data_IF_577925417815
#
_entry.id   IF_577925417815
#
_cell.length_a   1.000
_cell.length_b   1.000
_cell.length_c   1.000
_cell.angle_alpha   90.00
_cell.angle_beta   90.00
_cell.angle_gamma   90.00
#
_symmetry.space_group_name_H-M   'P 1'
#
loop_
_entity.id
_entity.type
_entity.pdbx_description
1 polymer ?
#
# COMPACT_ATOMS: atom_id res chain seq x y z
N UNK A 1 -30.79 7.18 11.18
CA UNK A 1 -30.87 7.21 10.01
C UNK A 1 -31.34 5.96 9.17
N UNK A 2 -32.30 5.98 8.03
CA UNK A 2 -32.71 5.00 7.19
C UNK A 2 -31.36 5.11 6.26
N UNK A 3 -30.33 4.32 5.88
CA UNK A 3 -29.72 4.51 4.96
C UNK A 3 -30.12 3.35 4.02
N UNK A 4 -30.15 3.41 2.85
CA UNK A 4 -30.67 3.12 1.38
C UNK A 4 -28.93 2.19 1.05
N UNK A 5 -28.80 0.70 0.45
CA UNK A 5 -27.51 0.35 -0.68
C UNK A 5 -27.18 1.34 -1.54
N UNK A 6 -28.05 1.43 -2.08
CA UNK A 6 -28.04 2.72 -3.71
C UNK A 6 -27.31 3.87 -2.77
N UNK A 7 -27.22 4.14 -1.55
CA UNK A 7 -26.47 5.39 -1.29
C UNK A 7 -25.22 5.39 -0.52
N UNK A 8 -25.12 3.53 -0.18
CA UNK A 8 -23.78 3.20 0.48
C UNK A 8 -22.92 3.09 -0.81
N UNK A 9 -23.63 2.60 -1.96
CA UNK A 9 -22.44 2.52 -3.70
C UNK A 9 -22.60 3.59 -4.09
N UNK A 10 -23.19 4.95 -3.84
CA UNK A 10 -22.96 5.89 -4.26
C UNK A 10 -21.81 6.37 -3.38
N UNK A 11 -21.90 6.51 -2.37
CA UNK A 11 -20.51 6.97 -1.79
C UNK A 11 -19.29 6.44 -2.22
N UNK A 12 -19.17 5.20 -1.85
CA UNK A 12 -18.08 3.84 -2.67
C UNK A 12 -17.50 4.51 -3.88
N UNK A 13 -18.66 4.61 -4.72
CA UNK A 13 -17.86 5.03 -6.07
C UNK A 13 -17.47 6.35 -6.24
N UNK A 14 -18.28 7.39 -5.50
CA UNK A 14 -17.37 8.95 -5.21
C UNK A 14 -16.18 8.59 -4.62
N UNK A 15 -15.94 8.03 -3.30
CA UNK A 15 -14.46 7.94 -2.99
C UNK A 15 -13.72 7.35 -3.82
N UNK A 16 -13.96 6.78 -4.48
CA UNK A 16 -12.86 5.54 -5.15
C UNK A 16 -12.55 6.92 -6.69
N UNK A 17 -13.05 7.92 -6.88
CA UNK A 17 -13.00 9.13 -7.94
C UNK A 17 -12.57 10.16 -7.12
N UNK A 18 -12.95 10.73 -5.76
CA UNK A 18 -12.25 11.36 -4.89
C UNK A 18 -12.28 10.80 -3.47
N UNK A 19 -10.62 10.42 -3.52
CA UNK A 19 -10.35 10.06 -2.15
C UNK A 19 -10.40 10.82 -0.90
N UNK A 20 -10.49 12.07 -1.24
CA UNK A 20 -10.58 13.15 -0.43
C UNK A 20 -12.04 13.47 0.17
N UNK A 21 -12.72 12.94 -0.16
CA UNK A 21 -13.98 13.19 0.44
C UNK A 21 -14.38 12.08 1.90
N UNK A 22 -14.70 12.73 2.77
CA UNK A 22 -14.61 12.44 4.08
C UNK A 22 -16.30 11.79 4.36
N UNK A 23 -16.53 10.86 5.31
CA UNK A 23 -17.80 10.01 5.68
C UNK A 23 -18.66 11.60 5.85
N UNK A 24 -17.88 12.18 7.18
CA UNK A 24 -18.95 13.14 7.82
C UNK A 24 -19.46 14.09 6.77
N UNK A 25 -18.60 14.92 5.54
CA UNK A 25 -19.01 15.60 4.56
C UNK A 25 -20.47 15.25 3.77
N UNK A 26 -19.94 13.74 3.78
CA UNK A 26 -21.03 13.13 3.08
C UNK A 26 -22.51 12.72 4.03
N UNK A 27 -21.96 12.45 4.93
CA UNK A 27 -23.16 12.04 6.34
C UNK A 27 -24.12 13.38 6.04
N UNK A 28 -23.50 14.56 6.16
CA UNK A 28 -23.38 16.16 6.04
C UNK A 28 -24.75 16.54 4.82
N UNK A 29 -24.10 15.68 3.90
CA UNK A 29 -24.77 16.66 2.66
C UNK A 29 -26.25 15.37 3.00
N UNK A 30 -26.67 14.05 3.01
CA UNK A 30 -27.24 13.44 2.95
C UNK A 30 -28.25 13.59 3.62
N UNK A 31 -27.90 14.56 5.13
CA UNK A 31 -28.89 14.98 5.88
C UNK A 31 -29.40 16.58 5.57
N UNK A 32 -28.50 17.17 4.54
CA UNK A 32 -29.32 18.18 3.74
C UNK A 32 -30.29 17.85 2.95
N UNK A 33 -30.02 16.96 2.26
CA UNK A 33 -30.83 16.89 1.38
C UNK A 33 -32.54 16.38 1.34
N UNK A 34 -31.99 15.34 2.73
CA UNK A 34 -33.39 14.81 3.28
C UNK A 34 -34.01 16.18 4.07
N UNK A 35 -33.45 17.63 4.50
CA UNK A 35 -33.87 18.68 5.44
C UNK A 35 -34.22 17.95 7.24
N UNK A 36 -33.07 17.09 7.28
CA UNK A 36 -32.88 16.41 8.58
C UNK A 36 -31.54 17.38 9.28
N UNK A 37 -31.09 17.85 10.62
CA UNK A 37 -30.29 18.65 11.02
C UNK A 37 -29.25 17.43 11.27
N UNK A 38 -28.30 17.58 11.02
CA UNK A 38 -27.14 16.77 11.08
C UNK A 38 -26.76 16.65 12.46
N UNK A 39 -26.60 15.27 13.08
CA UNK A 39 -25.90 14.97 14.26
C UNK A 39 -24.91 14.31 14.16
N UNK A 40 -24.17 13.80 15.36
CA UNK A 40 -22.67 13.58 15.24
C UNK A 40 -22.87 11.48 15.08
N UNK A 41 -23.81 11.55 15.66
CA UNK A 41 -23.93 10.23 16.07
C UNK A 41 -24.35 9.44 14.47
N UNK A 42 -24.91 10.03 13.33
CA UNK A 42 -25.33 9.96 12.10
C UNK A 42 -23.98 9.71 11.18
N UNK A 43 -22.59 10.00 11.44
CA UNK A 43 -21.41 9.70 11.10
C UNK A 43 -21.45 8.35 11.43
N UNK A 44 -21.17 8.06 12.74
CA UNK A 44 -20.93 7.01 12.96
C UNK A 44 -21.96 5.68 12.68
N UNK A 45 -23.42 6.27 12.10
CA UNK A 45 -24.23 5.52 12.16
C UNK A 45 -23.54 5.10 10.66
N UNK A 46 -23.23 5.68 9.73
CA UNK A 46 -23.28 5.75 8.30
C UNK A 46 -21.61 4.74 7.77
N UNK A 47 -20.47 4.88 8.82
CA UNK A 47 -19.46 4.42 8.94
C UNK A 47 -19.26 3.02 9.51
N UNK A 48 -20.22 2.48 10.17
CA UNK A 48 -20.94 1.47 10.65
C UNK A 48 -21.58 0.88 9.14
N UNK A 49 -22.76 1.55 8.55
CA UNK A 49 -23.32 0.96 7.09
C UNK A 49 -22.66 0.39 6.55
N UNK A 50 -21.68 1.46 5.70
CA UNK A 50 -20.47 1.51 4.65
C UNK A 50 -19.53 0.27 5.33
N UNK A 51 -19.06 -0.13 6.49
CA UNK A 51 -18.19 -1.17 6.97
C UNK A 51 -19.10 -2.39 6.50
N UNK A 52 -20.60 -2.62 7.01
CA UNK A 52 -21.60 -3.78 7.00
C UNK A 52 -21.51 -3.68 5.46
N UNK A 53 -21.68 -3.05 4.59
CA UNK A 53 -22.22 -3.29 3.50
C UNK A 53 -20.70 -3.49 2.67
N UNK A 54 -19.24 -2.84 2.66
CA UNK A 54 -18.53 -3.59 2.00
C UNK A 54 -18.00 -4.76 2.32
N UNK A 55 -18.17 -5.56 3.49
CA UNK A 55 -18.32 -6.51 3.94
C UNK A 55 -19.24 -7.39 3.41
N UNK A 56 -20.40 -7.56 3.67
CA UNK A 56 -21.73 -7.79 2.43
C UNK A 56 -21.09 -8.02 0.57
N UNK A 57 -20.44 -7.06 0.29
CA UNK A 57 -19.95 -6.88 -0.94
C UNK A 57 -18.70 -7.90 -1.15
N UNK A 58 -17.48 -8.11 0.07
CA UNK A 58 -16.71 -8.34 -0.05
C UNK A 58 -17.21 -10.20 0.06
N UNK A 59 -17.85 -10.68 0.89
CA UNK A 59 -18.36 -12.35 1.31
C UNK A 59 -19.09 -12.47 -0.40
N UNK A 60 -19.74 -11.58 -0.62
CA UNK A 60 -20.90 -11.75 -2.06
C UNK A 60 -19.64 -12.18 -3.07
N UNK A 61 -18.58 -11.42 -3.67
CA UNK A 61 -17.47 -11.74 -4.21
C UNK A 61 -16.43 -13.07 -4.09
N UNK A 62 -15.86 -13.50 -2.83
CA UNK A 62 -15.39 -14.29 -2.48
C UNK A 62 -16.08 -15.75 -2.82
N UNK A 63 -17.83 -15.68 -2.67
CA UNK A 63 -18.88 -16.58 -2.69
C UNK A 63 -18.56 -16.66 -4.84
N UNK A 64 -18.45 -15.62 -5.34
CA UNK A 64 -18.94 -15.80 -6.95
C UNK A 64 -17.40 -15.95 -7.04
N UNK A 65 -16.18 -15.83 -7.01
CA UNK A 65 -14.86 -16.19 -7.10
C UNK A 65 -14.86 -17.72 -6.83
N UNK A 66 -15.22 -18.08 -5.85
CA UNK A 66 -15.65 -19.84 -5.39
C UNK A 66 -16.18 -20.50 -7.10
N UNK A 67 -18.18 -19.91 -7.18
CA UNK A 67 -18.47 -20.35 -8.08
C UNK A 67 -17.60 -20.38 -9.39
N UNK A 68 -16.94 -19.33 -9.81
CA UNK A 68 -16.16 -19.55 -11.02
C UNK A 68 -15.20 -20.33 -11.17
N UNK A 69 -14.52 -21.29 -9.82
CA UNK A 69 -13.60 -22.04 -9.76
C UNK A 69 -12.25 -21.25 -9.19
N UNK A 70 -12.31 -19.93 -8.73
CA UNK A 70 -11.13 -19.66 -8.60
C UNK A 70 -10.81 -19.30 -7.31
N UNK A 71 -10.66 -20.66 -6.97
CA UNK A 71 -10.52 -21.39 -5.65
C UNK A 71 -8.74 -20.89 -4.63
N UNK A 72 -7.71 -20.36 -5.60
CA UNK A 72 -6.42 -20.35 -5.25
C UNK A 72 -6.48 -19.19 -4.68
N UNK A 73 -6.34 -19.02 -3.14
CA UNK A 73 -5.84 -17.70 -2.61
C UNK A 73 -4.78 -16.43 -2.88
N UNK A 74 -4.06 -16.65 -4.03
CA UNK A 74 -3.35 -15.97 -4.64
C UNK A 74 -3.91 -15.56 -6.58
N UNK A 75 -5.32 -15.99 -6.40
CA UNK A 75 -5.57 -15.89 -7.86
C UNK A 75 -5.98 -14.68 -8.35
N UNK A 76 -6.27 -13.45 -7.21
CA UNK A 76 -6.00 -12.30 -8.21
C UNK A 76 -5.00 -11.52 -8.01
N UNK A 77 -4.32 -12.08 -7.43
CA UNK A 77 -2.47 -11.64 -7.31
C UNK A 77 -1.82 -11.76 -8.84
N UNK A 78 -1.76 -13.05 -8.98
CA UNK A 78 -2.10 -13.76 -10.29
C UNK A 78 -2.56 -13.34 -11.73
N UNK A 79 -3.41 -12.53 -11.49
CA UNK A 79 -4.34 -11.98 -12.13
C UNK A 79 -4.51 -10.62 -12.22
N UNK A 80 -4.28 -9.65 -12.01
CA UNK A 80 -4.07 -8.17 -11.67
C UNK A 80 -4.04 -7.27 -12.35
N UNK A 81 -2.80 -8.32 -13.26
CA UNK A 81 -2.78 -7.22 -14.88
C UNK A 81 -2.79 -8.36 -15.86
N UNK A 82 -3.83 -8.41 -16.46
CA UNK A 82 -4.49 -9.24 -17.60
C UNK A 82 -3.07 -9.07 -18.57
N UNK A 83 -2.81 -8.05 -19.16
CA UNK A 83 -1.72 -7.88 -20.44
C UNK A 83 -0.22 -8.36 -19.84
N UNK A 84 -0.05 -8.36 -18.73
CA UNK A 84 1.35 -8.65 -17.56
C UNK A 84 1.20 -10.74 -17.49
N UNK A 85 0.12 -11.22 -17.40
CA UNK A 85 -0.01 -12.32 -16.86
C UNK A 85 -1.16 -13.21 -17.71
N UNK A 86 -1.63 -13.01 -18.28
CA UNK A 86 -1.98 -13.80 -19.49
C UNK A 86 -1.53 -13.71 -20.39
N UNK A 87 -1.23 -14.99 -21.06
CA UNK A 87 -0.44 -15.18 -22.16
C UNK A 87 -1.57 -16.01 -23.17
N UNK A 88 -1.44 -15.64 -24.34
CA UNK A 88 -2.12 -16.06 -25.45
C UNK A 88 -1.81 -17.37 -26.42
N UNK A 89 -1.44 -18.11 -26.65
CA UNK A 89 -1.31 -19.77 -27.43
C UNK A 89 -0.06 -19.25 -28.35
N UNK A 90 -0.70 -17.92 -29.73
CA UNK A 90 0.63 -17.93 -30.42
C UNK A 90 1.30 -16.53 -30.07
N UNK A 91 1.62 -16.43 -28.92
CA UNK A 91 2.26 -14.84 -28.19
C UNK A 91 3.57 -15.69 -28.13
N UNK A 92 4.56 -14.38 -29.31
CA UNK A 92 6.43 -14.65 -29.62
C UNK A 92 6.73 -14.98 -27.63
N UNK A 93 7.83 -15.50 -27.69
CA UNK A 93 8.69 -15.52 -26.51
C UNK A 93 9.31 -13.77 -26.13
N UNK A 94 8.56 -13.30 -25.53
CA UNK A 94 8.99 -12.57 -24.78
C UNK A 94 10.72 -11.91 -23.43
N UNK A 95 11.56 -11.18 -24.23
CA UNK A 95 12.64 -11.62 -22.97
C UNK A 95 12.71 -10.85 -21.91
N UNK A 96 10.86 -10.26 -21.77
CA UNK A 96 10.57 -9.87 -20.25
C UNK A 96 9.44 -10.21 -20.23
N UNK A 97 8.78 -10.69 -19.22
CA UNK A 97 7.24 -10.82 -19.49
C UNK A 97 6.57 -10.00 -18.35
N UNK A 98 7.31 -9.17 -17.81
CA UNK A 98 6.81 -7.89 -17.00
C UNK A 98 7.83 -7.16 -16.89
N UNK A 99 7.40 -5.27 -17.24
CA UNK A 99 7.83 -4.34 -16.50
C UNK A 99 7.42 -3.96 -15.32
N UNK A 100 8.13 -3.47 -14.40
CA UNK A 100 7.51 -2.97 -12.88
C UNK A 100 8.58 -2.13 -12.33
N UNK A 101 7.91 -1.43 -11.34
CA UNK A 101 8.37 -0.57 -10.52
C UNK A 101 8.57 -0.50 -9.33
N UNK A 102 8.93 -0.43 -8.22
CA UNK A 102 9.10 -0.45 -6.87
C UNK A 102 8.96 0.81 -6.42
N UNK A 103 8.44 1.42 -5.72
CA UNK A 103 8.60 3.02 -4.77
C UNK A 103 8.07 3.07 -3.64
N UNK A 104 8.33 3.65 -2.61
CA UNK A 104 7.98 4.07 -0.87
C UNK A 104 7.15 5.46 -1.20
N UNK A 105 5.92 5.42 -1.01
CA UNK A 105 5.35 6.46 -0.94
C UNK A 105 5.23 7.44 0.61
N UNK A 106 6.15 8.02 1.11
CA UNK A 106 5.50 8.76 2.26
C UNK A 106 5.17 9.52 2.61
N UNK A 107 4.02 9.89 1.45
CA UNK A 107 2.85 10.48 1.92
C UNK A 107 1.59 9.85 2.59
N UNK A 108 1.56 8.92 2.48
CA UNK A 108 0.21 8.12 3.11
C UNK A 108 0.70 7.48 4.55
N UNK A 109 1.25 8.47 5.37
CA UNK A 109 1.67 8.70 6.86
C UNK A 109 0.51 8.34 7.67
N UNK A 110 0.34 7.50 8.83
CA UNK A 110 -0.78 7.85 9.84
C UNK A 110 0.10 7.98 11.28
N UNK A 111 -1.04 8.91 11.59
CA UNK A 111 -0.71 9.13 13.28
C UNK A 111 -0.82 7.83 14.15
N UNK A 112 0.09 7.87 14.91
CA UNK A 112 0.02 7.09 16.09
C UNK A 112 -0.94 7.55 17.06
N UNK A 113 -1.99 7.13 17.90
CA UNK A 113 -2.64 7.75 18.86
C UNK A 113 -2.03 7.16 19.98
N UNK A 114 -1.70 8.31 20.63
CA UNK A 114 -0.74 8.22 21.99
C UNK A 114 -1.90 8.73 23.10
N UNK A 115 -1.37 8.57 24.09
CA UNK A 115 -2.12 9.30 25.14
C UNK A 115 -1.22 10.82 25.43
N UNK A 116 -1.92 12.05 25.34
CA UNK A 116 -1.36 13.12 25.93
C UNK A 116 -0.33 13.14 27.49
N UNK A 117 1.07 13.04 26.93
CA UNK A 117 1.56 12.51 27.95
C UNK A 117 1.51 13.71 29.29
N UNK A 118 1.78 13.44 30.64
CA UNK A 118 1.90 14.27 31.64
C UNK A 118 3.01 15.32 31.37
N UNK A 119 2.88 16.35 31.57
CA UNK A 119 4.37 16.96 31.70
C UNK A 119 5.60 17.47 32.11
N UNK A 120 5.10 15.87 32.88
CA UNK A 120 6.42 15.70 33.88
C UNK A 120 7.11 14.48 33.92
N UNK A 121 6.72 13.74 33.10
CA UNK A 121 7.17 11.98 33.25
C UNK A 121 7.69 12.10 31.68
N UNK A 122 9.43 11.24 31.55
CA UNK A 122 9.57 10.83 30.52
C UNK A 122 9.28 9.24 30.64
N UNK A 123 7.88 8.90 30.59
CA UNK A 123 7.26 7.06 30.20
C UNK A 123 7.17 7.63 28.99
N UNK A 124 7.13 6.11 28.09
CA UNK A 124 6.93 5.47 26.84
C UNK A 124 5.68 6.37 26.01
N UNK A 125 5.76 6.96 25.02
CA UNK A 125 3.80 7.31 24.60
C UNK A 125 2.68 5.78 24.85
N UNK A 126 1.79 5.88 25.52
CA UNK A 126 1.02 4.60 25.62
C UNK A 126 0.07 4.69 24.55
N UNK A 127 -0.15 3.56 23.65
CA UNK A 127 -1.06 3.64 22.49
C UNK A 127 -1.97 3.95 23.01
N UNK A 128 -3.19 4.59 22.60
CA UNK A 128 -4.69 4.72 22.81
C UNK A 128 -5.73 4.23 22.19
N UNK A 129 -4.78 3.67 20.80
CA UNK A 129 -5.79 3.09 19.78
C UNK A 129 -6.86 2.18 20.27
N UNK A 130 -7.70 1.58 20.03
CA UNK A 130 -8.93 1.19 20.09
C UNK A 130 -8.65 -0.29 19.50
N UNK A 131 -8.27 -1.47 20.38
CA UNK A 131 -8.06 -3.21 19.50
C UNK A 131 -8.95 -3.50 18.59
N UNK A 132 -8.67 -3.55 17.88
CA UNK A 132 -9.60 -3.50 15.72
C UNK A 132 -8.71 -5.29 15.36
N UNK A 133 -10.13 -6.19 15.75
CA UNK A 133 -9.98 -7.60 15.22
C UNK A 133 -10.20 -7.69 13.92
N UNK A 134 -10.61 -6.65 12.99
CA UNK A 134 -11.21 -6.53 11.30
C UNK A 134 -10.04 -6.75 10.61
N UNK A 135 -9.80 -7.45 9.55
CA UNK A 135 -8.62 -8.42 8.91
C UNK A 135 -9.70 -7.81 7.25
N UNK A 136 -8.76 -7.46 6.67
CA UNK A 136 -9.01 -7.37 4.82
C UNK A 136 -8.12 -8.51 4.59
N UNK A 137 -8.79 -9.84 3.74
CA UNK A 137 -8.01 -10.16 2.70
C UNK A 137 -7.66 -10.30 1.71
N UNK A 138 -6.45 -9.52 1.53
CA UNK A 138 -5.55 -9.29 -0.08
C UNK A 138 -4.89 -10.08 -0.29
N UNK A 139 -4.86 -10.34 -1.60
CA UNK A 139 -3.48 -11.21 -1.60
C UNK A 139 -1.92 -10.28 -2.26
N UNK A 140 -2.79 -8.94 -2.60
CA UNK A 140 -1.56 -8.20 -3.06
C UNK A 140 -1.16 -7.64 -1.59
N UNK A 141 -1.36 -7.47 -0.69
CA UNK A 141 -1.32 -6.79 0.61
C UNK A 141 -0.03 -7.97 1.33
N UNK A 142 1.13 -7.75 1.38
CA UNK A 142 2.21 -8.25 2.06
C UNK A 142 2.41 -7.59 3.40
N UNK A 143 1.57 -8.77 4.92
CA UNK A 143 1.16 -8.28 6.36
C UNK A 143 2.88 -7.76 6.71
N UNK A 144 2.72 -7.19 7.64
CA UNK A 144 3.85 -6.54 8.97
C UNK A 144 4.90 -7.96 9.11
N UNK A 145 4.04 -9.06 9.64
CA UNK A 145 4.78 -10.44 9.90
C UNK A 145 5.73 -10.99 8.88
N UNK A 146 4.91 -11.17 7.07
CA UNK A 146 6.04 -11.68 6.36
C UNK A 146 7.38 -10.51 5.58
N UNK A 147 6.86 -9.40 5.88
CA UNK A 147 7.89 -8.02 5.18
C UNK A 147 8.92 -8.32 7.01
N UNK A 148 8.71 -8.55 8.24
CA UNK A 148 9.55 -8.62 8.79
C UNK A 148 10.49 -10.21 8.55
N UNK A 149 9.98 -11.11 7.75
CA UNK A 149 11.03 -11.99 7.52
C UNK A 149 12.55 -11.37 6.95
N UNK A 150 12.08 -10.60 6.15
CA UNK A 150 13.43 -9.78 5.36
C UNK A 150 14.28 -9.32 5.89
N UNK A 151 13.81 -8.72 7.18
CA UNK A 151 14.61 -7.63 8.36
C UNK A 151 15.85 -7.51 8.22
N UNK A 152 16.55 -8.63 8.42
CA UNK A 152 18.12 -9.19 8.54
C UNK A 152 18.89 -9.78 7.51
N UNK A 153 17.86 -9.89 6.41
CA UNK A 153 18.82 -10.34 4.79
C UNK A 153 19.69 -8.67 4.88
N UNK A 154 20.14 -7.70 5.41
CA UNK A 154 20.74 -6.67 5.06
C UNK A 154 22.04 -6.98 5.91
N UNK A 155 22.00 -7.73 7.03
CA UNK A 155 22.92 -8.00 7.59
C UNK A 155 24.52 -8.59 6.58
N UNK A 156 24.90 -7.85 5.91
CA UNK A 156 26.13 -8.17 5.05
C UNK A 156 27.09 -9.10 5.81
N UNK A 157 27.72 -10.42 5.44
CA UNK A 157 28.48 -11.05 6.26
C UNK A 157 29.52 -10.27 6.92
N UNK A 158 30.17 -10.39 8.03
CA UNK A 158 30.60 -9.91 8.55
C UNK A 158 32.30 -9.33 8.04
N UNK A 159 32.57 -10.87 7.10
CA UNK A 159 33.36 -10.49 6.05
C UNK A 159 33.63 -10.04 4.74
N UNK A 160 32.59 -9.51 4.28
CA UNK A 160 33.01 -8.79 2.98
C UNK A 160 33.97 -7.90 3.10
N UNK A 161 35.32 -7.66 2.25
CA UNK A 161 35.86 -6.61 2.32
C UNK A 161 35.13 -5.33 1.91
N UNK A 162 36.31 -4.30 2.52
CA UNK A 162 35.09 -2.95 2.07
C UNK A 162 34.55 -2.52 1.12
N UNK A 163 33.83 -2.88 0.76
CA UNK A 163 33.92 -3.00 -0.84
C UNK A 163 32.40 -3.05 -1.07
N UNK A 164 31.40 -1.84 -1.82
CA UNK A 164 30.18 -1.90 -2.36
C UNK A 164 29.48 -2.95 -3.46
N UNK A 165 28.68 -3.29 -3.65
CA UNK A 165 28.29 -3.96 -4.68
C UNK A 165 28.88 -3.53 -6.22
N UNK A 166 28.77 -2.28 -6.50
CA UNK A 166 28.62 -1.29 -7.39
C UNK A 166 30.35 -1.82 -8.14
N UNK A 167 31.39 -1.93 -6.78
CA UNK A 167 32.78 -1.45 -7.14
C UNK A 167 33.31 -2.94 -8.23
N UNK A 168 32.81 -4.06 -8.24
CA UNK A 168 32.76 -4.86 -9.62
C UNK A 168 31.97 -3.91 -11.02
N UNK A 169 31.63 -2.73 -10.91
CA UNK A 169 31.49 -2.25 -12.20
C UNK A 169 32.66 -1.28 -12.99
N UNK A 170 32.88 -1.90 -13.68
CA UNK A 170 34.58 -1.14 -14.40
C UNK A 170 33.71 0.54 -15.19
N UNK A 171 33.03 1.02 -14.87
CA UNK A 171 32.33 2.42 -15.51
C UNK A 171 31.65 2.75 -14.37
N UNK A 172 31.73 3.86 -13.50
CA UNK A 172 30.76 4.82 -12.68
C UNK A 172 29.67 4.99 -13.12
N UNK A 173 28.55 4.51 -12.44
CA UNK A 173 26.92 4.71 -12.64
C UNK A 173 26.47 5.59 -12.06
N UNK A 174 25.69 6.35 -12.58
CA UNK A 174 25.20 7.35 -11.44
C UNK A 174 24.45 7.03 -10.36
N UNK A 175 24.16 5.29 -10.14
CA UNK A 175 23.49 4.90 -9.05
C UNK A 175 24.60 4.45 -8.14
N UNK A 176 26.16 5.03 -8.15
CA UNK A 176 27.00 4.47 -6.90
C UNK A 176 26.70 5.26 -6.21
N UNK A 177 26.89 6.89 -6.39
CA UNK A 177 26.81 8.13 -4.81
C UNK A 177 25.36 7.91 -4.83
N UNK A 178 24.35 7.35 -5.50
CA UNK A 178 22.44 7.37 -5.18
C UNK A 178 22.26 6.36 -3.63
N UNK A 179 23.40 4.85 -4.19
CA UNK A 179 23.04 3.99 -3.21
C UNK A 179 24.13 4.60 -1.82
N UNK A 180 25.14 5.31 -1.52
CA UNK A 180 25.19 5.57 -0.75
C UNK A 180 24.50 6.54 0.20
N UNK A 181 23.71 7.37 -0.59
CA UNK A 181 22.64 8.38 -0.10
C UNK A 181 20.96 7.46 0.62
N UNK A 182 21.07 6.37 0.19
CA UNK A 182 19.89 5.23 0.44
C UNK A 182 20.43 4.57 1.65
N UNK A 183 21.55 4.23 2.00
CA UNK A 183 22.30 3.80 3.12
C UNK A 183 22.13 4.75 4.19
N UNK A 184 22.73 5.92 3.99
CA UNK A 184 22.37 6.98 4.75
C UNK A 184 20.90 7.66 5.08
N UNK A 185 19.99 7.09 4.25
CA UNK A 185 18.36 7.66 4.68
C UNK A 185 17.78 6.74 5.27
N UNK A 186 17.95 5.02 5.06
CA UNK A 186 17.61 4.07 5.85
C UNK A 186 17.81 4.11 7.19
N UNK A 187 18.41 4.96 7.82
CA UNK A 187 18.96 5.21 9.38
C UNK A 187 18.08 6.43 9.98
N UNK A 188 18.16 7.51 9.37
CA UNK A 188 16.90 8.54 9.43
C UNK A 188 15.76 8.33 10.28
N UNK A 189 15.39 8.47 11.28
CA UNK A 189 13.81 8.24 11.91
C UNK A 189 13.08 8.54 11.75
N UNK A 190 11.79 8.61 11.25
CA UNK A 190 10.82 9.39 10.86
C UNK A 190 10.87 10.61 11.82
N UNK A 191 10.25 11.55 11.22
CA UNK A 191 9.94 12.69 12.29
C UNK A 191 8.58 12.85 12.41
N UNK A 192 8.02 12.95 13.86
CA UNK A 192 6.49 12.64 13.80
C UNK A 192 6.08 11.57 14.50
N UNK A 193 5.26 11.36 15.16
CA UNK A 193 4.64 10.75 15.87
C UNK A 193 3.82 9.51 14.94
N UNK A 194 4.32 9.06 14.05
CA UNK A 194 3.78 8.48 13.05
C UNK A 194 4.06 6.81 13.21
N UNK A 195 2.98 5.92 13.05
CA UNK A 195 3.23 4.30 13.16
C UNK A 195 3.11 3.96 12.01
N UNK A 196 2.49 4.23 10.71
CA UNK A 196 2.88 4.01 9.26
C UNK A 196 3.02 5.05 9.11
N UNK A 197 4.70 5.01 8.53
CA UNK A 197 5.80 5.97 8.30
C UNK A 197 5.19 6.41 6.42
N UNK A 198 4.25 5.44 5.80
CA UNK A 198 4.04 5.55 4.28
C UNK A 198 3.80 4.46 4.00
N UNK A 199 3.85 3.77 2.33
CA UNK A 199 3.06 2.62 1.83
C UNK A 199 4.09 2.43 1.05
N UNK A 200 5.21 0.99 1.04
CA UNK A 200 5.77 0.38 -0.28
C UNK A 200 5.00 -0.27 -1.63
N UNK A 201 5.08 0.27 -2.79
CA UNK A 201 4.22 -0.27 -3.25
C UNK A 201 5.25 -0.48 -4.61
N UNK A 202 4.53 -1.87 -5.30
CA UNK A 202 4.84 -2.30 -6.69
C UNK A 202 3.86 -2.44 -7.40
N UNK A 203 4.08 -1.99 -8.58
CA UNK A 203 3.37 -1.38 -9.71
C UNK A 203 3.80 -1.99 -11.03
N UNK A 204 2.97 -2.60 -11.85
CA UNK A 204 3.61 -2.93 -13.37
C UNK A 204 3.54 -1.67 -14.47
N UNK A 205 4.06 -1.61 -15.74
CA UNK A 205 3.73 -0.38 -16.10
C UNK A 205 2.48 0.14 -16.89
N UNK A 206 1.55 -0.81 -17.08
CA UNK A 206 0.34 -0.54 -16.81
C UNK A 206 -0.70 0.01 -16.21
N UNK A 207 -0.32 -0.08 -14.78
CA UNK A 207 -0.44 1.06 -13.56
C UNK A 207 -1.47 0.15 -12.95
N UNK A 208 -1.27 -1.41 -13.16
CA UNK A 208 -1.82 -1.90 -11.82
C UNK A 208 -0.59 -2.34 -10.92
N UNK A 209 -1.02 -2.10 -9.57
CA UNK A 209 -1.03 -2.59 -8.36
C UNK A 209 -0.54 -4.32 -8.36
N UNK A 210 0.56 -4.60 -8.31
CA UNK A 210 0.79 -5.81 -8.07
C UNK A 210 1.16 -6.52 -6.83
N UNK A 211 1.81 -5.69 -5.64
CA UNK A 211 1.91 -5.99 -4.16
C UNK A 211 2.31 -4.60 -3.97
N UNK A 212 1.90 -4.21 -2.50
CA UNK A 212 2.65 -3.48 -1.26
C UNK A 212 2.00 -3.93 0.30
N UNK A 213 2.95 -2.57 1.09
CA UNK A 213 2.74 -3.35 2.15
C UNK A 213 2.77 -1.70 3.16
N UNK A 214 2.93 -1.66 4.50
CA UNK A 214 2.77 -0.23 5.16
C UNK A 214 4.38 -0.53 5.30
N UNK A 215 5.14 1.15 5.39
CA UNK A 215 5.93 0.85 6.15
C UNK A 215 5.59 1.55 7.38
N UNK A 216 6.26 0.77 8.31
CA UNK A 216 6.19 0.99 10.19
C UNK A 216 7.45 1.72 10.74
N UNK A 217 7.02 2.98 11.21
CA UNK A 217 7.91 3.48 12.26
C UNK A 217 9.37 3.16 11.47
N UNK A 218 9.53 3.44 10.46
CA UNK A 218 10.85 3.75 9.66
C UNK A 218 10.74 4.35 8.27
N UNK A 219 11.46 5.04 7.87
CA UNK A 219 11.63 5.32 6.27
C UNK A 219 11.40 3.89 5.12
N UNK A 220 11.92 3.86 4.31
CA UNK A 220 12.44 3.24 3.63
C UNK A 220 13.51 1.97 3.61
N UNK A 221 13.32 0.85 4.11
CA UNK A 221 14.46 -0.28 4.77
C UNK A 221 14.37 -1.63 3.52
N UNK A 222 15.40 -1.89 3.07
CA UNK A 222 15.58 -2.87 2.44
C UNK A 222 14.75 -4.07 2.61
N UNK A 223 13.84 -4.44 3.42
CA UNK A 223 12.92 -5.28 3.42
C UNK A 223 11.65 -5.01 2.71
N UNK A 224 11.31 -4.09 2.61
CA UNK A 224 10.20 -3.95 1.66
C UNK A 224 10.26 -3.83 0.45
N UNK A 225 11.44 -3.82 -0.08
CA UNK A 225 11.83 -4.18 -1.88
C UNK A 225 11.99 -5.65 -2.13
N UNK A 226 12.60 -6.32 -1.14
CA UNK A 226 13.13 -7.80 -1.09
C UNK A 226 11.84 -8.29 -0.74
N UNK A 227 10.72 -8.17 0.31
CA UNK A 227 9.86 -8.97 0.19
C UNK A 227 8.19 -9.26 -0.50
N UNK A 228 8.42 -7.73 -0.89
CA UNK A 228 8.04 -7.72 -2.76
C UNK A 228 8.31 -8.49 -3.78
N UNK A 229 9.58 -8.34 -3.91
CA UNK A 229 10.15 -8.93 -5.25
C UNK A 229 10.04 -10.33 -4.67
N UNK A 230 10.29 -10.95 -3.53
CA UNK A 230 10.63 -12.37 -3.30
C UNK A 230 9.02 -12.86 -3.52
N UNK A 231 7.89 -11.86 -3.54
CA UNK A 231 6.53 -12.22 -3.24
C UNK A 231 6.60 -12.58 -4.95
N UNK A 232 6.81 -11.51 -5.99
CA UNK A 232 6.44 -11.66 -7.06
C UNK A 232 6.87 -12.68 -7.84
N UNK A 233 8.58 -13.27 -7.35
CA UNK A 233 9.17 -14.37 -8.36
C UNK A 233 8.77 -15.40 -8.24
N UNK A 234 8.25 -15.72 -6.69
CA UNK A 234 7.35 -17.26 -6.23
C UNK A 234 6.80 -17.33 -6.90
N UNK A 235 5.75 -16.21 -7.35
CA UNK A 235 4.15 -15.91 -7.62
C UNK A 235 3.79 -16.24 -9.39
N UNK A 236 4.79 -15.20 -9.87
CA UNK A 236 4.60 -15.10 -11.07
C UNK A 236 5.90 -15.62 -11.64
N UNK A 237 5.99 -16.53 -12.36
CA UNK A 237 7.55 -17.08 -12.58
C UNK A 237 8.22 -16.40 -14.13
N UNK A 238 9.44 -16.25 -14.24
CA UNK A 238 9.69 -15.38 -15.51
C UNK A 238 10.88 -14.71 -15.44
N UNK A 239 11.44 -13.72 -16.81
CA UNK A 239 11.85 -13.29 -16.54
C UNK A 239 11.72 -11.78 -16.47
N UNK A 240 11.57 -11.41 -15.50
CA UNK A 240 11.40 -9.78 -14.72
C UNK A 240 12.48 -8.71 -15.12
N UNK A 241 11.73 -7.20 -15.98
CA UNK A 241 12.36 -6.50 -15.57
C UNK A 241 11.51 -5.49 -14.27
N UNK A 242 12.46 -4.69 -12.84
CA UNK A 242 11.90 -4.24 -12.06
C UNK A 242 12.84 -3.15 -11.73
N UNK A 243 12.54 -1.83 -12.17
CA UNK A 243 12.89 -0.67 -11.58
C UNK A 243 13.10 -0.46 -10.17
N UNK A 244 13.57 0.00 -9.44
CA UNK A 244 13.31 0.74 -8.42
C UNK A 244 14.03 2.08 -8.66
N UNK A 245 13.48 2.73 -7.76
CA UNK A 245 13.93 3.94 -8.05
C UNK A 245 15.38 4.96 -7.12
N UNK A 246 16.29 4.38 -7.20
CA UNK A 246 17.34 4.62 -6.05
C UNK A 246 18.14 5.90 -6.79
N UNK A 247 17.12 6.66 -7.43
CA UNK A 247 17.80 7.75 -8.47
C UNK A 247 18.43 7.25 -9.16
N UNK A 248 18.85 6.14 -10.07
CA UNK A 248 19.61 6.18 -10.81
C UNK A 248 18.84 6.53 -12.17
N UNK A 249 19.76 6.78 -13.40
CA UNK A 249 19.01 7.45 -14.29
C UNK A 249 18.11 6.10 -15.43
N UNK A 250 18.52 5.11 -15.13
CA UNK A 250 17.94 3.96 -15.63
C UNK A 250 16.06 3.95 -15.10
N UNK A 251 16.02 4.49 -13.48
CA UNK A 251 15.01 4.39 -13.00
C UNK A 251 14.19 5.31 -13.63
N UNK A 252 14.18 6.40 -14.28
CA UNK A 252 14.10 7.49 -14.83
C UNK A 252 12.57 7.05 -15.90
N UNK A 253 12.96 5.77 -16.72
CA UNK A 253 12.24 5.27 -17.78
C UNK A 253 11.16 4.29 -17.49
N UNK A 254 11.61 3.53 -16.28
CA UNK A 254 10.35 2.57 -15.85
C UNK A 254 9.44 3.33 -14.88
N UNK A 255 10.00 4.60 -14.05
CA UNK A 255 9.30 5.50 -12.94
C UNK A 255 7.96 6.32 -13.82
N UNK A 256 8.49 6.30 -15.05
CA UNK A 256 8.01 7.57 -15.57
C UNK A 256 6.57 7.29 -15.90
N UNK A 257 6.58 5.70 -16.00
CA UNK A 257 5.53 5.10 -16.76
C UNK A 257 4.07 4.73 -15.68
N UNK A 258 4.44 4.55 -14.09
CA UNK A 258 4.05 4.14 -13.07
C UNK A 258 4.06 5.29 -12.18
N UNK A 259 4.66 6.33 -11.92
CA UNK A 259 4.86 7.00 -11.11
C UNK A 259 3.10 7.66 -11.31
N UNK A 260 2.51 7.86 -12.23
CA UNK A 260 0.81 8.67 -12.38
C UNK A 260 0.44 7.18 -10.86
N UNK A 261 0.42 6.08 -10.68
CA UNK A 261 -0.26 5.66 -9.89
C UNK A 261 0.36 5.69 -8.26
N UNK A 262 1.69 6.26 -7.81
CA UNK A 262 1.91 6.63 -6.99
C UNK A 262 1.77 7.84 -6.10
N UNK A 263 1.71 8.90 -7.13
CA UNK A 263 1.50 10.29 -7.68
C UNK A 263 -0.15 10.28 -6.88
N UNK A 264 -1.39 9.62 -7.60
CA UNK A 264 -2.75 9.41 -7.71
C UNK A 264 -3.05 9.07 -6.32
N UNK A 265 -2.23 7.54 -5.35
CA UNK A 265 -2.20 7.49 -4.24
C UNK A 265 -2.02 8.00 -3.50
N UNK A 266 -1.62 9.20 -3.37
CA UNK A 266 -1.68 10.71 -2.90
C UNK A 266 -2.79 11.09 -2.08
N UNK A 267 -3.84 11.20 -3.26
CA UNK A 267 -4.94 11.40 -2.49
C UNK A 267 -6.07 10.55 -1.71
N UNK A 268 -5.30 9.89 -1.22
CA UNK A 268 -5.64 9.28 0.18
C UNK A 268 -4.98 9.41 1.43
N UNK A 269 -3.92 10.44 1.57
CA UNK A 269 -3.50 10.66 2.72
C UNK A 269 -4.16 11.19 4.09
N UNK A 270 -5.38 12.70 2.95
CA UNK A 270 -5.93 13.30 3.75
C UNK A 270 -7.19 12.49 5.10
N UNK A 271 -7.63 11.02 4.26
CA UNK A 271 -8.57 10.25 4.67
C UNK A 271 -7.78 9.10 5.79
N UNK A 272 -6.92 8.87 5.31
CA UNK A 272 -5.65 7.42 5.97
C UNK A 272 -5.18 8.19 7.44
N UNK A 273 -4.67 9.64 7.40
CA UNK A 273 -3.57 9.98 8.32
C UNK A 273 -4.29 9.73 9.69
N UNK A 274 -5.84 9.96 10.14
CA UNK A 274 -6.04 10.06 11.29
C UNK A 274 -7.23 8.84 11.27
N UNK A 275 -7.04 7.67 10.71
CA UNK A 275 -8.26 6.52 10.09
C UNK A 275 -7.73 5.79 11.43
N UNK A 276 -8.22 4.94 11.74
CA UNK A 276 -8.25 3.37 12.22
C UNK A 276 -7.11 2.61 11.62
N UNK A 277 -6.33 1.85 12.14
CA UNK A 277 -5.50 0.47 11.09
C UNK A 277 -6.09 0.04 10.04
N UNK A 278 -7.15 -0.28 10.07
CA UNK A 278 -8.22 -1.33 9.59
C UNK A 278 -8.90 -0.40 8.63
N UNK A 279 -9.15 1.04 9.15
CA UNK A 279 -10.18 1.94 7.61
C UNK A 279 -9.03 2.78 6.71
N UNK A 280 -7.99 2.79 7.40
CA UNK A 280 -6.78 3.19 6.52
C UNK A 280 -6.72 1.62 5.30
N UNK A 281 -6.55 0.40 6.00
CA UNK A 281 -6.05 -0.59 4.93
C UNK A 281 -7.62 -0.80 4.20
N UNK A 282 -8.95 -0.71 4.84
CA UNK A 282 -10.03 -0.62 3.71
C UNK A 282 -9.55 0.37 2.21
N UNK A 283 -9.34 2.20 2.77
CA UNK A 283 -9.57 3.03 2.02
C UNK A 283 -8.41 2.52 1.09
N UNK A 284 -7.16 1.61 0.91
CA UNK A 284 -6.22 1.98 0.21
C UNK A 284 -5.97 0.39 -0.43
N UNK A 285 -6.66 -0.65 0.21
CA UNK A 285 -7.55 -1.91 -0.66
C UNK A 285 -8.65 -1.66 -1.88
N UNK A 286 -9.47 -0.47 -1.50
CA UNK A 286 -10.18 0.04 -2.75
C UNK A 286 -9.54 0.88 -3.61
N UNK A 287 -8.38 1.73 -3.72
CA UNK A 287 -7.70 2.56 -4.66
C UNK A 287 -7.53 1.59 -5.43
N UNK A 288 -6.36 0.80 -5.12
CA UNK A 288 -5.85 -0.11 -5.82
C UNK A 288 -6.67 -1.52 -6.37
#
# INVERSE_FOLDING_TARGET
LGISFNTLEYFRVLTSRCPQLSIQVFAKTVCEINSIAFRPHYRDQFSAAIDAFLEIKRRSHARLEKALGRTDPLWSYKNACVPCTYKVADEAPMTYIMQSTLDGNESLKRMKRVKKPSAESDEPAISIERPDSRTLDNAQYMSEDYVNEFKDENEAPTNVPDGSPVDALEKPTPCVDKWANLAADSTKKSVGNFQETGLFLHACRHGNALAYCDMIESGERAKYPLSLVSHLLTNIPGPHIIGYDIGCGFSTTATNKCEHVFSQSNGLARCTRLASRFHRRQLIDRWF
#
